data_IF_913201674855
#
_entry.id   IF_913201674855
#
_cell.length_a   1.000
_cell.length_b   1.000
_cell.length_c   1.000
_cell.angle_alpha   90.00
_cell.angle_beta   90.00
_cell.angle_gamma   90.00
#
_symmetry.space_group_name_H-M   'P 1'
#
loop_
_entity.id
_entity.type
_entity.pdbx_description
1 polymer ?
#
# COMPACT_ATOMS: atom_id res chain seq x y z
N UNK A 1 -3.55 -29.10 1.50
CA UNK A 1 -2.78 -27.96 1.36
C UNK A 1 -3.96 -26.52 1.28
N UNK A 2 -4.01 -25.99 2.23
CA UNK A 2 -4.94 -24.52 2.56
C UNK A 2 -4.33 -23.91 1.30
N UNK A 3 -5.92 -23.34 0.24
CA UNK A 3 -5.44 -22.70 -0.18
C UNK A 3 -5.23 -21.13 -0.11
N UNK A 4 -4.17 -20.98 -0.80
CA UNK A 4 -3.46 -19.48 -0.46
C UNK A 4 -4.69 -18.01 -0.86
N UNK A 5 -5.20 -17.32 0.00
CA UNK A 5 -6.15 -16.49 -0.42
C UNK A 5 -4.98 -15.64 -0.85
N UNK A 6 -4.32 -15.13 -1.75
CA UNK A 6 -3.82 -14.74 -2.49
C UNK A 6 -2.30 -15.29 -3.01
N UNK A 7 -2.06 -14.58 -4.23
CA UNK A 7 -0.70 -15.23 -4.65
C UNK A 7 0.30 -14.82 -3.95
N UNK A 8 1.41 -15.92 -3.88
CA UNK A 8 2.94 -15.92 -3.22
C UNK A 8 3.63 -14.25 -3.52
N UNK A 9 3.35 -13.61 -4.93
CA UNK A 9 3.99 -12.24 -5.21
C UNK A 9 3.09 -11.32 -3.98
N UNK A 10 2.15 -11.66 -3.72
CA UNK A 10 0.81 -10.49 -2.88
C UNK A 10 1.56 -10.87 -1.28
N UNK A 11 1.96 -12.00 -1.09
CA UNK A 11 2.17 -12.37 0.34
C UNK A 11 3.54 -12.18 0.70
N UNK A 12 4.32 -11.72 0.21
CA UNK A 12 5.92 -11.40 -0.05
C UNK A 12 5.83 -10.15 -0.08
N UNK A 13 5.09 -9.47 -0.61
CA UNK A 13 4.60 -7.80 -0.48
C UNK A 13 4.14 -7.42 1.11
N UNK A 14 2.93 -8.03 1.15
CA UNK A 14 2.46 -8.03 2.52
C UNK A 14 3.58 -8.15 3.70
N UNK A 15 4.12 -9.10 3.80
CA UNK A 15 5.05 -9.54 4.52
C UNK A 15 6.33 -8.33 5.12
N UNK A 16 6.31 -7.31 4.04
CA UNK A 16 6.59 -6.20 4.22
C UNK A 16 6.44 -5.26 5.12
N UNK A 17 5.36 -4.83 4.88
CA UNK A 17 4.62 -3.15 5.33
C UNK A 17 3.86 -4.06 7.21
N UNK A 18 2.80 -3.05 7.64
CA UNK A 18 2.83 -3.15 8.71
C UNK A 18 1.48 -4.39 8.98
N UNK A 19 1.73 -4.77 9.94
CA UNK A 19 0.92 -6.28 10.09
C UNK A 19 -0.63 -5.96 9.65
N UNK A 20 -1.10 -4.71 10.30
CA UNK A 20 -2.47 -4.62 10.49
C UNK A 20 -2.86 -3.85 9.15
N UNK A 21 -2.06 -3.44 8.24
CA UNK A 21 -2.29 -3.33 6.94
C UNK A 21 -2.33 -4.67 6.34
N UNK A 22 -1.38 -5.28 6.22
CA UNK A 22 -1.48 -6.70 5.91
C UNK A 22 -2.53 -7.38 6.14
N UNK A 23 -3.21 -7.43 7.35
CA UNK A 23 -4.58 -8.01 7.66
C UNK A 23 -5.70 -7.91 6.83
N UNK A 24 -5.78 -6.26 6.97
CA UNK A 24 -7.14 -5.55 6.58
C UNK A 24 -6.83 -5.51 4.73
N UNK A 25 -5.61 -5.81 4.53
CA UNK A 25 -5.35 -6.54 3.05
C UNK A 25 -6.09 -7.65 2.62
N UNK A 26 -5.44 -8.52 3.90
CA UNK A 26 -6.03 -10.29 2.87
C UNK A 26 -7.61 -10.01 3.75
N UNK A 27 -7.92 -9.34 4.62
CA UNK A 27 -9.87 -9.56 4.44
C UNK A 27 -10.36 -9.16 3.62
N UNK A 28 -9.92 -7.74 2.63
CA UNK A 28 -10.22 -7.42 1.95
C UNK A 28 -10.45 -8.66 0.28
N UNK A 29 -9.17 -8.76 0.54
CA UNK A 29 -9.16 -10.24 -0.82
C UNK A 29 -10.32 -11.09 -0.61
N UNK A 30 -9.89 -11.70 0.75
CA UNK A 30 -11.18 -12.45 1.22
C UNK A 30 -12.68 -12.47 0.77
N UNK A 31 -13.25 -11.25 0.83
CA UNK A 31 -14.19 -10.65 0.79
C UNK A 31 -14.78 -10.34 -1.01
N UNK A 32 -13.62 -9.99 -1.40
CA UNK A 32 -13.93 -9.83 -3.28
C UNK A 32 -13.29 -11.14 -3.32
N UNK A 33 -12.78 -12.42 -3.20
CA UNK A 33 -12.95 -13.37 -3.58
C UNK A 33 -13.94 -14.58 -3.23
N UNK A 34 -14.45 -13.83 -2.09
CA UNK A 34 -16.14 -14.55 -2.03
C UNK A 34 -17.00 -14.22 -2.96
N UNK A 35 -16.67 -12.97 -3.88
CA UNK A 35 -17.63 -12.71 -5.15
C UNK A 35 -16.60 -13.03 -6.22
N UNK A 36 -16.00 -13.53 -6.27
CA UNK A 36 -15.14 -13.92 -7.83
C UNK A 36 -14.45 -12.86 -8.12
N UNK A 37 -14.05 -12.03 -7.35
CA UNK A 37 -12.98 -10.89 -7.89
C UNK A 37 -11.50 -11.08 -7.47
N UNK A 38 -10.76 -11.80 -7.85
CA UNK A 38 -9.79 -12.36 -6.84
C UNK A 38 -9.01 -10.85 -7.18
N UNK A 39 -7.71 -10.43 -6.39
CA UNK A 39 -7.01 -9.36 -6.37
C UNK A 39 -5.51 -9.42 -6.19
N UNK A 40 -4.66 -8.70 -6.71
CA UNK A 40 -3.17 -9.08 -6.36
C UNK A 40 -2.19 -7.72 -5.86
N UNK A 41 -1.59 -7.67 -4.95
CA UNK A 41 -1.02 -6.65 -4.39
C UNK A 41 0.15 -6.20 -5.12
N UNK A 42 0.63 -5.16 -6.29
CA UNK A 42 1.57 -4.77 -7.23
C UNK A 42 2.30 -4.12 -6.91
N UNK A 43 2.22 -3.56 -5.38
CA UNK A 43 3.29 -2.49 -4.58
C UNK A 43 3.25 -2.56 -3.11
N UNK A 44 3.77 -2.57 -2.24
CA UNK A 44 4.33 -3.02 -0.68
C UNK A 44 5.08 -1.62 -0.62
N UNK A 45 5.83 -2.20 0.55
CA UNK A 45 6.80 -1.36 0.83
C UNK A 45 7.61 -0.99 -0.22
N UNK A 46 8.36 0.68 0.02
CA UNK A 46 9.11 0.95 -1.49
C UNK A 46 10.22 2.03 -0.39
N UNK A 47 11.62 1.52 -0.78
CA UNK A 47 12.64 2.36 -0.36
C UNK A 47 12.32 3.59 -0.74
N UNK A 48 13.60 4.63 -0.17
CA UNK A 48 13.97 5.97 -0.45
C UNK A 48 14.32 5.85 -1.80
N UNK A 49 15.16 5.35 -1.95
CA UNK A 49 15.80 5.34 -3.70
C UNK A 49 14.88 4.87 -4.61
N UNK A 50 13.71 3.51 -4.54
CA UNK A 50 13.31 3.37 -5.60
C UNK A 50 12.20 4.48 -5.54
N UNK A 51 11.95 5.09 -4.54
CA UNK A 51 11.22 6.31 -4.62
C UNK A 51 11.17 7.63 -5.66
N UNK A 52 12.81 8.37 -5.72
CA UNK A 52 13.63 8.60 -6.48
C UNK A 52 13.38 8.12 -7.59
N UNK A 53 14.03 7.24 -7.99
CA UNK A 53 14.11 6.65 -9.26
C UNK A 53 12.31 6.33 -10.07
N UNK A 54 11.48 6.55 -9.06
CA UNK A 54 9.87 6.53 -10.16
C UNK A 54 10.14 8.37 -9.63
N UNK A 55 10.25 8.75 -9.14
CA UNK A 55 10.27 10.42 -9.11
C UNK A 55 10.65 10.92 -10.18
N UNK A 56 11.92 10.09 -10.48
CA UNK A 56 12.71 11.22 -11.87
C UNK A 56 11.76 10.44 -12.92
N UNK A 57 11.22 9.32 -13.17
CA UNK A 57 10.30 9.02 -14.52
C UNK A 57 9.43 9.67 -15.06
N UNK A 58 9.89 10.35 -16.71
CA UNK A 58 8.72 11.29 -16.99
C UNK A 58 9.27 12.70 -16.63
N UNK A 59 10.42 12.93 -15.94
CA UNK A 59 11.33 14.52 -15.45
C UNK A 59 12.30 14.79 -16.26
N UNK A 60 12.70 15.46 -16.46
CA UNK A 60 14.01 15.96 -17.25
C UNK A 60 14.67 15.36 -18.71
N UNK A 61 13.73 15.24 -19.60
CA UNK A 61 13.83 14.64 -20.52
C UNK A 61 13.78 12.92 -20.91
N UNK A 62 13.33 12.49 -19.45
CA UNK A 62 12.91 11.02 -19.77
C UNK A 62 11.13 11.35 -20.53
N UNK A 63 11.13 10.25 -21.44
CA UNK A 63 10.02 10.04 -22.43
C UNK A 63 8.76 9.54 -21.65
N UNK A 64 8.87 8.45 -20.48
CA UNK A 64 8.41 7.61 -19.76
C UNK A 64 7.18 8.63 -19.03
N UNK A 65 5.43 8.22 -18.70
CA UNK A 65 5.08 8.61 -18.36
C UNK A 65 5.18 9.21 -16.98
N UNK A 66 5.09 10.54 -16.32
CA UNK A 66 5.06 10.00 -14.82
C UNK A 66 3.81 9.26 -13.68
N UNK A 67 4.83 8.60 -13.06
CA UNK A 67 3.62 7.68 -12.39
C UNK A 67 3.87 8.29 -10.66
N UNK A 68 4.28 9.18 -10.51
CA UNK A 68 4.39 9.59 -8.99
C UNK A 68 4.46 10.97 -9.07
N UNK A 69 3.65 11.85 -7.87
CA UNK A 69 4.22 13.27 -7.92
C UNK A 69 5.15 13.32 -6.71
N UNK A 70 4.86 12.36 -5.45
CA UNK A 70 5.86 12.10 -4.14
C UNK A 70 7.21 11.80 -4.42
N UNK A 71 7.57 13.10 -3.99
CA UNK A 71 10.01 12.74 -3.98
C UNK A 71 9.99 11.49 -2.67
N UNK A 72 11.13 11.67 -2.21
CA UNK A 72 11.45 10.54 -1.52
C UNK A 72 11.22 11.30 0.17
N UNK A 73 10.28 10.17 0.76
CA UNK A 73 9.49 10.34 1.69
C UNK A 73 8.09 11.17 2.08
N UNK A 74 7.61 11.53 0.79
CA UNK A 74 6.13 11.78 0.61
C UNK A 74 5.10 10.71 0.25
N UNK A 75 5.67 9.28 0.20
CA UNK A 75 4.69 8.23 0.06
C UNK A 75 4.64 7.34 1.28
N UNK A 76 3.29 7.27 1.58
CA UNK A 76 3.21 6.04 2.80
C UNK A 76 3.90 4.39 1.90
N UNK A 77 3.93 4.30 1.04
CA UNK A 77 4.92 2.88 0.82
C UNK A 77 6.18 3.26 0.83
N UNK A 78 6.59 4.31 1.26
CA UNK A 78 8.23 4.34 2.24
C UNK A 78 8.29 3.77 3.54
N UNK A 79 6.92 3.86 3.94
CA UNK A 79 6.84 4.13 5.61
C UNK A 79 6.11 2.62 5.45
N UNK A 80 5.67 1.66 4.96
CA UNK A 80 4.83 -0.09 5.01
C UNK A 80 3.44 0.37 5.26
N UNK A 81 3.08 1.49 5.03
CA UNK A 81 1.78 1.96 5.29
C UNK A 81 0.88 2.06 4.23
N UNK A 82 1.57 1.61 3.15
CA UNK A 82 0.51 1.68 1.90
C UNK A 82 0.65 0.61 0.83
N UNK A 83 -0.41 0.09 -0.08
CA UNK A 83 0.07 -0.76 -1.26
C UNK A 83 -0.93 -0.42 -1.94
N UNK A 84 -0.50 -0.69 -3.46
CA UNK A 84 -1.00 -0.74 -4.75
C UNK A 84 -2.12 -2.47 -4.87
N UNK A 85 -3.31 -2.17 -5.28
CA UNK A 85 -3.89 -3.19 -5.12
C UNK A 85 -4.58 -3.47 -6.80
N UNK A 86 -4.47 -4.51 -7.57
CA UNK A 86 -5.22 -4.71 -9.09
C UNK A 86 -6.36 -5.69 -9.07
N UNK A 87 -7.68 -5.96 -9.52
CA UNK A 87 -8.35 -6.75 -9.85
C UNK A 87 -7.60 -7.90 -10.99
N UNK A 88 -7.97 -9.12 -10.83
CA UNK A 88 -7.53 -9.92 -11.70
C UNK A 88 -8.36 -10.65 -12.09
N UNK A 89 -8.34 -10.85 -13.53
CA UNK A 89 -8.94 -11.68 -14.28
C UNK A 89 -8.19 -12.87 -14.85
N UNK A 90 -8.50 -13.99 -15.93
CA UNK A 90 -7.71 -15.16 -16.21
C UNK A 90 -6.78 -14.62 -17.07
N UNK A 91 -7.02 -13.43 -17.81
CA UNK A 91 -5.81 -12.78 -18.70
C UNK A 91 -4.81 -12.11 -17.94
N UNK A 92 -4.73 -11.67 -17.13
CA UNK A 92 -3.79 -11.10 -16.07
C UNK A 92 -4.55 -9.82 -15.33
N UNK A 93 -3.87 -9.05 -14.91
CA UNK A 93 -4.46 -7.72 -14.05
C UNK A 93 -5.40 -6.84 -14.72
N UNK A 94 -6.74 -6.25 -14.43
CA UNK A 94 -7.25 -5.92 -14.79
C UNK A 94 -6.83 -4.02 -14.49
N UNK A 95 -6.63 -3.25 -15.64
CA UNK A 95 -5.87 -1.89 -15.53
C UNK A 95 -6.75 -1.19 -15.75
N UNK A 96 -8.30 -1.33 -16.11
CA UNK A 96 -9.29 -1.02 -16.86
C UNK A 96 -10.13 -0.32 -15.60
N UNK A 97 -9.60 0.60 -15.03
CA UNK A 97 -10.47 1.41 -13.73
C UNK A 97 -11.92 1.75 -13.99
N UNK A 98 -12.39 1.72 -15.35
CA UNK A 98 -13.75 1.97 -15.30
C UNK A 98 -14.76 0.82 -14.94
N UNK A 99 -14.17 -0.57 -14.99
CA UNK A 99 -14.99 -1.60 -14.68
C UNK A 99 -15.54 -1.53 -13.63
N UNK A 100 -16.57 -2.43 -13.33
CA UNK A 100 -16.97 -2.18 -12.14
C UNK A 100 -16.63 -2.54 -10.31
N UNK A 101 -15.77 -3.75 -10.97
CA UNK A 101 -14.93 -4.73 -10.37
C UNK A 101 -13.52 -3.60 -8.95
N UNK A 102 -13.29 -2.55 -9.37
CA UNK A 102 -12.55 -1.66 -9.58
C UNK A 102 -13.49 -0.98 -8.73
N UNK A 103 -14.79 -0.40 -8.65
CA UNK A 103 -15.82 0.31 -7.84
C UNK A 103 -15.72 -0.63 -6.51
N UNK A 104 -15.77 -2.18 -7.17
CA UNK A 104 -16.33 -3.03 -5.66
C UNK A 104 -15.31 -2.79 -4.69
N UNK A 105 -13.93 -3.03 -5.12
CA UNK A 105 -12.54 -3.20 -4.33
C UNK A 105 -12.47 -1.81 -3.71
N UNK A 106 -12.74 -0.50 -4.33
CA UNK A 106 -12.44 0.56 -3.75
C UNK A 106 -13.58 0.60 -1.99
N UNK A 107 -14.94 0.13 -2.55
CA UNK A 107 -16.11 0.30 -1.19
C UNK A 107 -15.64 -1.03 0.06
N UNK A 108 -15.13 -1.88 -0.67
CA UNK A 108 -14.62 -3.38 0.68
C UNK A 108 -13.21 -2.98 1.30
N UNK A 109 -12.35 -2.16 0.55
CA UNK A 109 -11.27 -2.09 1.34
C UNK A 109 -11.25 -0.40 1.86
N UNK A 110 -12.68 -0.01 1.95
CA UNK A 110 -13.06 1.07 2.63
C UNK A 110 -13.47 1.12 3.60
N UNK A 111 -14.69 -0.31 3.37
CA UNK A 111 -15.34 -0.68 4.76
C UNK A 111 -14.81 -1.43 5.57
N UNK A 112 -13.44 -1.81 5.65
CA UNK A 112 -12.40 -2.10 6.37
C UNK A 112 -11.22 -0.86 7.32
N UNK A 113 -11.62 -0.08 6.65
CA UNK A 113 -11.20 1.09 7.18
C UNK A 113 -9.74 1.77 6.35
N UNK A 114 -9.51 1.43 5.55
CA UNK A 114 -8.57 1.45 4.53
C UNK A 114 -8.89 2.99 3.91
N UNK A 115 -8.35 3.75 3.72
CA UNK A 115 -8.07 5.31 2.51
C UNK A 115 -7.52 4.68 1.56
N UNK A 116 -8.85 4.90 0.50
CA UNK A 116 -8.20 4.63 -0.63
C UNK A 116 -8.05 6.06 -1.47
N UNK A 117 -6.81 5.69 -2.34
CA UNK A 117 -6.45 6.81 -3.14
C UNK A 117 -6.88 7.38 -4.57
N UNK A 118 -7.97 6.21 -4.75
CA UNK A 118 -9.18 6.61 -5.51
C UNK A 118 -9.99 8.15 -5.10
N UNK A 119 -10.38 8.05 -4.06
CA UNK A 119 -10.81 9.45 -3.60
C UNK A 119 -10.36 11.12 -3.40
N UNK A 120 -9.16 10.78 -3.97
CA UNK A 120 -8.17 11.92 -3.93
C UNK A 120 -8.91 13.03 -4.48
N UNK A 121 -9.11 14.36 -4.44
CA UNK A 121 -9.20 15.74 -4.94
C UNK A 121 -8.39 15.87 -5.58
N UNK A 122 -7.00 15.79 -5.95
CA UNK A 122 -5.97 15.94 -6.92
C UNK A 122 -5.25 14.53 -6.96
N UNK A 123 -4.60 13.96 -8.50
CA UNK A 123 -4.00 12.97 -8.37
C UNK A 123 -5.04 11.83 -8.31
N UNK A 124 -6.04 11.09 -8.77
CA UNK A 124 -6.74 9.85 -7.92
C UNK A 124 -6.13 8.94 -8.57
N UNK A 125 -5.89 7.80 -7.74
CA UNK A 125 -4.49 6.62 -7.53
C UNK A 125 -5.34 5.78 -7.09
N UNK A 126 -6.06 4.97 -8.09
CA UNK A 126 -7.05 4.08 -7.91
C UNK A 126 -6.66 2.27 -6.87
N UNK A 127 -5.49 2.58 -7.52
CA UNK A 127 -4.75 0.86 -6.86
C UNK A 127 -4.49 0.77 -5.75
N UNK A 128 -4.26 2.17 -5.32
CA UNK A 128 -3.84 3.10 -4.20
C UNK A 128 -4.44 2.68 -2.87
N UNK A 129 -4.29 1.78 -1.84
CA UNK A 129 -4.72 1.63 -0.45
C UNK A 129 -3.44 2.11 0.41
N UNK A 130 -4.24 2.77 1.67
CA UNK A 130 -3.15 2.84 3.06
C UNK A 130 -4.21 2.94 4.46
N UNK A 131 -3.24 2.87 4.99
CA UNK A 131 -3.83 2.37 6.69
C UNK A 131 -2.53 2.87 7.84
N UNK A 132 -2.88 4.49 8.08
CA UNK A 132 -2.00 5.37 9.16
C UNK A 132 -2.28 5.34 10.43
N UNK A 133 -3.57 4.68 10.88
CA UNK A 133 -3.74 4.74 12.31
C UNK A 133 -4.17 5.90 12.49
N UNK A 134 -3.19 7.06 13.28
CA UNK A 134 -3.27 8.04 13.78
C UNK A 134 -2.39 9.26 12.84
N UNK A 135 -1.89 9.01 12.13
CA UNK A 135 -1.41 9.85 11.11
C UNK A 135 -2.14 10.71 9.97
N UNK A 136 -1.64 11.61 9.71
CA UNK A 136 -2.24 12.57 8.32
C UNK A 136 -2.66 11.89 7.04
N UNK A 137 -3.08 12.43 6.17
CA UNK A 137 -3.57 11.55 4.94
C UNK A 137 -2.43 11.58 4.44
N UNK A 138 -1.08 12.47 4.38
CA UNK A 138 0.68 12.05 3.73
C UNK A 138 1.55 12.35 4.93
N UNK A 139 2.71 11.70 4.48
CA UNK A 139 3.60 11.76 5.31
C UNK A 139 4.10 13.73 5.84
N UNK A 140 3.88 13.83 6.92
CA UNK A 140 4.65 15.27 7.50
C UNK A 140 6.36 14.90 7.58
N UNK A 141 7.00 16.33 8.04
CA UNK A 141 8.22 16.55 8.42
C UNK A 141 8.41 15.53 9.44
N UNK A 142 7.68 15.44 10.83
CA UNK A 142 7.82 14.67 11.28
C UNK A 142 7.71 13.10 10.90
N UNK A 143 6.80 12.69 10.62
CA UNK A 143 7.51 11.28 9.98
C UNK A 143 8.51 11.00 9.11
N UNK A 144 9.14 11.76 8.36
CA UNK A 144 10.27 11.79 7.87
C UNK A 144 11.16 11.76 9.09
N UNK A 145 11.33 12.24 9.93
CA UNK A 145 12.53 12.60 10.77
C UNK A 145 12.01 11.23 11.69
N UNK A 146 11.14 10.85 12.19
CA UNK A 146 10.76 9.82 12.54
C UNK A 146 11.50 8.62 12.19
N UNK A 147 11.21 8.45 10.73
CA UNK A 147 12.03 7.60 10.03
C UNK A 147 13.68 7.55 10.15
N UNK A 148 14.02 8.41 9.82
CA UNK A 148 15.55 9.04 9.79
C UNK A 148 16.07 8.29 11.07
N UNK A 149 15.49 8.69 11.96
CA UNK A 149 16.12 8.56 13.50
C UNK A 149 16.07 7.35 13.92
N UNK A 150 14.70 6.92 14.05
CA UNK A 150 14.23 5.06 14.55
C UNK A 150 13.88 4.04 13.31
N UNK A 151 14.33 4.37 12.24
CA UNK A 151 13.45 3.79 10.93
C UNK A 151 12.00 3.62 10.64
N UNK A 152 11.60 2.30 10.14
CA UNK A 152 10.28 2.07 10.13
C UNK A 152 9.56 1.54 11.37
N UNK A 153 10.03 1.48 12.39
CA UNK A 153 9.52 1.21 13.53
C UNK A 153 8.98 2.10 14.41
N UNK A 154 10.07 3.15 14.70
CA UNK A 154 9.64 4.74 15.06
C UNK A 154 8.38 4.94 13.64
N UNK A 155 7.99 4.89 12.74
CA UNK A 155 6.84 5.40 12.20
C UNK A 155 5.48 4.51 12.65
N UNK A 156 6.11 3.34 12.76
CA UNK A 156 4.82 2.35 13.23
C UNK A 156 4.23 2.75 14.11
N UNK A 157 5.19 3.15 15.72
CA UNK A 157 5.11 3.69 16.94
C UNK A 157 3.46 4.86 16.78
N UNK A 158 4.85 5.96 16.20
CA UNK A 158 3.96 6.99 15.68
C UNK A 158 2.56 7.43 15.34
N UNK A 159 2.16 6.44 14.30
CA UNK A 159 0.99 5.74 14.05
C UNK A 159 -0.08 5.44 14.57
N UNK A 160 0.60 4.94 16.38
CA UNK A 160 -0.34 4.60 17.33
C UNK A 160 -1.13 3.19 17.30
N UNK A 161 -0.51 2.45 16.33
CA UNK A 161 -0.62 0.98 15.36
C UNK A 161 -0.10 0.08 16.42
N UNK A 162 -0.77 -1.03 17.22
CA UNK A 162 0.23 -1.61 17.58
C UNK A 162 0.77 -2.36 17.20
N UNK A 163 2.39 -2.91 17.69
CA UNK A 163 3.10 -3.65 17.17
C UNK A 163 2.36 -4.83 17.13
N UNK A 164 2.56 -5.68 16.49
CA UNK A 164 2.80 -7.44 17.08
C UNK A 164 3.70 -7.83 17.64
N UNK A 165 4.51 -7.44 17.50
CA UNK A 165 5.95 -8.25 18.43
C UNK A 165 6.01 -7.50 19.71
N UNK A 166 6.19 -8.19 20.81
CA UNK A 166 7.19 -7.08 21.79
C UNK A 166 8.08 -6.97 21.79
N UNK A 167 8.95 -6.01 22.29
CA UNK A 167 9.94 -5.88 22.15
C UNK A 167 11.28 -6.71 22.56
N UNK A 168 10.79 -8.11 22.88
CA UNK A 168 11.27 -9.12 22.83
C UNK A 168 12.13 -9.69 22.05
N UNK A 169 10.97 -9.51 20.92
CA UNK A 169 11.65 -10.65 19.48
C UNK A 169 12.58 -9.91 18.56
N UNK A 170 13.12 -8.58 18.75
CA UNK A 170 13.30 -7.84 17.57
C UNK A 170 15.48 -8.18 17.27
N UNK A 171 15.94 -9.14 18.87
CA UNK A 171 17.24 -9.57 19.09
C UNK A 171 17.51 -11.66 18.51
N UNK A 172 17.03 -11.81 17.51
CA UNK A 172 17.39 -12.97 16.58
C UNK A 172 17.51 -12.85 15.38
#
# INVERSE_FOLDING_TARGET
>A
MEARLMDAVSEQRLQKVHPLLAEKIRAMASQLMAEGIPIRVTQGLRTWEEQEDLYRQGRNGDTRPIVTNAPPGFSFHQFGLAVDCVPMTDKGPDWNITHPVWQRMIAVGQSLGLTSGATWRSFPDAPHFQYTGILSATPTNQVRQAYQTGGIQAVWTMAGMPHPYTSSEINA
#
